data_IF_897500184265
#
_entry.id   IF_897500184265
#
_cell.length_a   1.000
_cell.length_b   1.000
_cell.length_c   1.000
_cell.angle_alpha   90.00
_cell.angle_beta   90.00
_cell.angle_gamma   90.00
#
_symmetry.space_group_name_H-M   'P 1'
#
loop_
_entity.id
_entity.type
_entity.pdbx_description
1 polymer ?
#
# COMPACT_ATOMS: atom_id res chain seq x y z
N UNK A 1 -10.05 8.01 9.19
CA UNK A 1 -8.50 6.63 8.84
C UNK A 1 -9.38 5.77 9.68
N UNK A 2 -9.21 4.60 10.22
CA UNK A 2 -9.14 3.15 11.02
C UNK A 2 -7.94 3.17 10.98
N UNK A 3 -7.27 2.39 12.51
CA UNK A 3 -6.20 2.35 12.42
C UNK A 3 -7.09 0.61 13.78
N UNK A 4 -6.43 -0.99 12.62
CA UNK A 4 -6.81 -1.96 13.25
C UNK A 4 -5.66 -2.57 13.67
N UNK A 5 -5.69 -3.05 14.90
CA UNK A 5 -4.31 -3.78 15.78
C UNK A 5 -4.93 -5.19 14.56
N UNK A 6 -3.14 -4.97 14.36
CA UNK A 6 -2.69 -6.37 13.61
C UNK A 6 -1.40 -7.32 13.74
N UNK A 7 -1.33 -7.65 15.04
CA UNK A 7 -0.31 -8.32 15.51
C UNK A 7 0.12 -9.77 14.37
N UNK A 8 -1.36 -10.57 13.62
CA UNK A 8 -0.31 -11.37 12.70
C UNK A 8 0.31 -10.97 11.97
N UNK A 9 -0.04 -9.64 11.38
CA UNK A 9 0.80 -8.83 10.18
C UNK A 9 2.05 -8.75 10.49
N UNK A 10 2.77 -8.45 12.01
CA UNK A 10 4.18 -8.83 12.19
C UNK A 10 4.90 -10.15 12.56
N UNK A 11 4.19 -11.10 12.75
CA UNK A 11 4.14 -12.12 13.21
C UNK A 11 4.41 -12.92 11.51
N UNK A 12 3.37 -12.23 10.67
CA UNK A 12 3.72 -12.81 8.96
C UNK A 12 5.44 -12.47 8.93
N UNK A 13 5.65 -11.21 9.08
CA UNK A 13 7.09 -10.25 8.47
C UNK A 13 7.62 -11.07 9.31
N UNK A 14 8.02 -11.47 10.45
CA UNK A 14 9.07 -12.00 11.06
C UNK A 14 9.39 -13.61 10.85
N UNK A 15 8.12 -14.20 10.43
CA UNK A 15 8.35 -15.82 10.01
C UNK A 15 9.19 -16.04 8.27
N UNK A 16 8.23 -14.80 7.13
CA UNK A 16 8.57 -15.03 6.25
C UNK A 16 10.18 -13.87 5.14
N UNK A 17 10.27 -12.74 6.36
CA UNK A 17 10.74 -11.66 6.28
C UNK A 17 10.54 -10.99 5.18
N UNK A 18 10.65 -9.62 5.05
CA UNK A 18 10.65 -8.74 4.00
C UNK A 18 10.70 -9.22 2.36
N UNK A 19 10.19 -8.88 1.84
CA UNK A 19 9.83 -9.42 0.49
C UNK A 19 9.85 -8.46 -0.67
N UNK A 20 10.84 -7.78 -1.30
CA UNK A 20 11.61 -7.21 -2.10
C UNK A 20 11.04 -7.27 -3.12
N UNK A 21 11.21 -8.63 -3.82
CA UNK A 21 11.26 -9.67 -4.89
C UNK A 21 9.20 -9.97 -5.30
N UNK A 22 8.52 -9.58 -4.74
CA UNK A 22 7.05 -9.67 -4.79
C UNK A 22 6.83 -8.42 -6.06
N UNK A 23 7.39 -7.43 -5.52
CA UNK A 23 7.10 -6.37 -6.47
C UNK A 23 8.14 -5.88 -7.18
N UNK A 24 9.48 -6.73 -7.62
CA UNK A 24 10.71 -6.29 -8.31
C UNK A 24 10.77 -5.63 -9.40
N UNK A 25 9.81 -6.03 -10.13
CA UNK A 25 9.22 -5.85 -11.95
C UNK A 25 8.65 -4.17 -11.59
N UNK A 26 7.90 -4.32 -10.80
CA UNK A 26 7.20 -2.93 -10.29
C UNK A 26 8.20 -1.32 -9.54
N UNK A 27 9.15 -2.03 -9.66
CA UNK A 27 9.83 -1.38 -8.26
C UNK A 27 10.84 -0.47 -9.10
N UNK A 28 11.30 -0.54 -10.62
CA UNK A 28 12.10 0.24 -11.19
C UNK A 28 11.18 1.24 -12.24
N UNK A 29 10.55 2.39 -10.92
CA UNK A 29 9.94 3.23 -11.62
C UNK A 29 11.07 4.48 -11.72
N UNK A 30 10.92 5.76 -12.76
CA UNK A 30 11.74 6.18 -13.64
C UNK A 30 12.48 7.14 -11.75
N UNK A 31 14.04 7.24 -11.94
CA UNK A 31 15.18 7.50 -11.27
C UNK A 31 15.30 9.07 -10.68
N UNK A 32 14.01 9.76 -11.19
CA UNK A 32 14.41 11.31 -10.85
C UNK A 32 13.70 12.01 -9.47
N UNK A 33 12.63 11.09 -8.95
CA UNK A 33 12.39 11.16 -7.57
C UNK A 33 11.39 10.42 -6.76
N UNK A 34 11.30 9.56 -7.18
CA UNK A 34 9.95 9.09 -6.81
C UNK A 34 10.60 7.19 -6.11
N UNK A 35 10.80 7.83 -4.93
CA UNK A 35 10.99 6.68 -3.53
C UNK A 35 9.64 5.47 -3.98
N UNK A 36 8.51 5.95 -4.50
CA UNK A 36 7.76 4.94 -4.61
C UNK A 36 7.00 4.59 -5.74
N UNK A 37 6.57 3.44 -6.69
CA UNK A 37 5.78 3.21 -7.65
C UNK A 37 4.54 2.80 -7.62
N UNK A 38 3.76 2.95 -8.43
CA UNK A 38 2.16 2.85 -8.65
C UNK A 38 2.00 1.82 -9.87
N UNK A 39 1.47 0.89 -9.36
CA UNK A 39 1.49 0.01 -10.58
C UNK A 39 -0.14 -1.16 -10.30
N UNK A 40 -0.53 -1.44 -11.18
CA UNK A 40 -1.29 -2.28 -11.15
C UNK A 40 -1.31 -3.59 -10.63
N UNK A 41 -2.38 -4.16 -9.31
CA UNK A 41 -2.14 -5.59 -8.88
C UNK A 41 -2.01 -6.77 -9.86
N UNK A 42 -1.60 -7.99 -10.16
CA UNK A 42 -1.43 -8.97 -10.95
C UNK A 42 -3.01 -9.56 -11.63
N UNK A 43 -4.13 -8.95 -10.74
CA UNK A 43 -5.56 -9.15 -11.37
C UNK A 43 -5.93 -8.03 -12.28
N UNK A 44 -5.06 -6.83 -11.80
CA UNK A 44 -5.79 -5.69 -12.73
C UNK A 44 -6.65 -4.76 -12.24
N UNK A 45 -7.74 -5.07 -10.73
CA UNK A 45 -8.45 -4.74 -10.06
C UNK A 45 -8.31 -3.97 -9.39
N UNK A 46 -6.86 -3.57 -8.55
CA UNK A 46 -6.45 -3.09 -7.51
C UNK A 46 -5.16 -2.01 -8.24
N UNK A 47 -5.21 -0.46 -7.99
CA UNK A 47 -3.73 0.12 -7.88
C UNK A 47 -3.21 0.23 -6.19
N UNK A 48 -2.04 0.04 -6.69
CA UNK A 48 -1.07 -0.22 -6.12
C UNK A 48 -0.30 0.75 -5.59
N UNK A 49 0.37 1.41 -4.92
CA UNK A 49 1.49 2.62 -4.21
C UNK A 49 2.48 1.47 -3.24
N UNK A 50 3.64 1.58 -3.90
CA UNK A 50 4.88 0.36 -3.10
C UNK A 50 6.30 1.51 -3.04
N UNK A 51 6.61 1.41 -1.56
CA UNK A 51 7.89 2.25 -1.61
C UNK A 51 9.02 1.33 -2.32
N UNK A 52 10.09 1.99 -3.21
CA UNK A 52 11.41 1.29 -3.37
C UNK A 52 12.57 1.29 -2.26
N UNK A 53 13.18 0.71 -2.05
CA UNK A 53 14.35 0.30 -0.73
C UNK A 53 15.27 1.75 -1.06
N UNK A 54 15.55 2.41 -0.05
CA UNK A 54 16.74 3.07 -0.45
C UNK A 54 17.90 2.16 -0.67
N UNK A 55 18.80 2.79 -1.25
CA UNK A 55 20.24 1.38 -1.30
C UNK A 55 20.60 1.28 0.12
N UNK A 56 21.22 0.66 0.85
CA UNK A 56 21.50 0.27 2.20
C UNK A 56 20.71 0.30 3.49
N UNK A 57 19.37 1.06 3.35
CA UNK A 57 18.27 0.58 4.19
C UNK A 57 18.12 -0.75 4.41
N UNK A 58 17.94 -0.69 5.80
CA UNK A 58 16.98 -2.34 5.78
C UNK A 58 15.93 -2.67 5.86
N UNK A 59 15.89 -3.79 5.08
CA UNK A 59 14.48 -3.66 3.94
C UNK A 59 13.14 -3.98 5.30
N UNK A 60 13.72 -4.51 6.39
CA UNK A 60 12.70 -4.65 7.49
C UNK A 60 12.04 -3.19 7.48
N UNK A 61 12.24 -2.21 6.97
CA UNK A 61 11.66 -0.64 7.15
C UNK A 61 10.50 -1.04 6.24
N UNK A 62 10.76 -1.72 4.92
CA UNK A 62 9.38 -1.49 3.79
C UNK A 62 8.52 -2.79 3.94
N UNK A 63 8.56 -2.97 5.17
CA UNK A 63 7.59 -4.90 5.39
C UNK A 63 6.20 -4.22 5.81
N UNK A 64 6.09 -3.08 6.38
CA UNK A 64 4.56 -2.90 6.62
C UNK A 64 4.64 -1.19 6.83
N UNK A 65 3.41 -0.78 6.98
CA UNK A 65 2.91 0.93 7.24
C UNK A 65 3.83 0.91 8.33
N UNK A 66 3.65 0.85 9.48
CA UNK A 66 4.17 1.30 11.28
C UNK A 66 5.75 0.66 11.02
N UNK A 67 6.10 -0.17 10.24
CA UNK A 67 7.77 -0.29 10.13
C UNK A 67 8.43 0.95 9.36
N UNK A 68 7.85 1.11 8.24
CA UNK A 68 7.89 2.17 7.49
C UNK A 68 8.30 3.54 8.11
N UNK A 69 6.98 3.95 8.96
CA UNK A 69 6.62 5.55 9.20
C UNK A 69 8.05 5.48 10.68
N UNK A 70 8.34 4.73 11.24
CA UNK A 70 8.93 4.79 12.50
C UNK A 70 10.70 3.78 12.09
N UNK A 71 11.15 3.96 10.61
CA UNK A 71 12.55 3.83 10.13
C UNK A 71 12.28 4.02 8.96
N UNK A 72 11.67 4.65 8.00
CA UNK A 72 12.05 5.35 6.96
C UNK A 72 12.46 6.81 7.37
N UNK A 73 12.94 7.83 6.05
CA UNK A 73 13.30 8.65 6.03
C UNK A 73 12.12 9.64 6.13
N UNK A 74 11.69 11.05 6.67
CA UNK A 74 10.10 11.63 6.65
C UNK A 74 10.23 12.33 4.95
N UNK A 75 11.43 12.25 4.19
CA UNK A 75 11.17 12.43 2.74
C UNK A 75 10.41 11.17 2.25
N UNK A 76 10.74 9.76 2.33
CA UNK A 76 10.00 8.76 2.00
C UNK A 76 9.10 8.44 2.19
N UNK A 77 8.51 9.03 3.70
CA UNK A 77 7.46 9.00 4.18
C UNK A 77 6.64 10.24 3.47
N UNK A 78 6.69 11.09 3.14
CA UNK A 78 5.96 12.43 2.01
C UNK A 78 6.00 11.86 1.21
N UNK A 79 6.77 11.41 0.73
CA UNK A 79 7.37 11.33 -1.28
C UNK A 79 6.05 9.61 -1.29
N UNK A 80 5.78 9.21 -0.54
CA UNK A 80 4.90 8.15 -0.43
C UNK A 80 3.28 8.51 -0.41
N UNK A 81 2.79 9.11 0.79
CA UNK A 81 1.68 9.60 0.19
C UNK A 81 1.36 10.98 -0.27
N UNK A 82 2.11 11.39 -1.46
CA UNK A 82 1.99 12.15 -2.36
C UNK A 82 2.26 11.38 -3.50
N UNK A 83 2.83 10.36 -3.66
CA UNK A 83 2.08 9.58 -4.65
C UNK A 83 1.01 8.96 -4.55
N UNK A 84 0.10 8.24 -3.23
CA UNK A 84 -0.83 7.92 -2.75
C UNK A 84 -1.93 8.94 -2.96
N UNK A 85 -1.82 10.13 -3.07
CA UNK A 85 -2.82 11.32 -2.83
C UNK A 85 -2.99 11.84 -4.68
N UNK A 86 -2.11 11.80 -5.32
CA UNK A 86 -1.65 11.58 -6.59
C UNK A 86 -2.83 10.22 -7.10
N UNK A 87 -2.28 9.06 -6.81
CA UNK A 87 -2.75 8.15 -7.66
C UNK A 87 -5.01 7.96 -7.27
N UNK A 88 -4.82 8.34 -5.76
CA UNK A 88 -6.09 7.76 -5.30
C UNK A 88 -7.15 8.94 -5.71
N UNK A 89 -6.57 10.48 -5.96
CA UNK A 89 -7.50 11.45 -6.63
C UNK A 89 -7.41 11.04 -8.23
N UNK A 90 -6.95 10.42 -8.74
CA UNK A 90 -6.71 9.97 -10.15
C UNK A 90 -7.92 8.49 -10.67
N UNK A 91 -7.93 7.83 -8.98
CA UNK A 91 -8.67 6.72 -9.06
C UNK A 91 -10.53 7.20 -9.20
N UNK A 92 -10.30 8.50 -8.05
CA UNK A 92 -11.92 8.74 -7.59
C UNK A 92 -12.04 9.47 -8.89
N UNK A 93 -11.37 10.51 -9.70
CA UNK A 93 -11.53 11.18 -10.74
C UNK A 93 -12.36 10.01 -11.69
N UNK A 94 -11.65 8.82 -12.04
CA UNK A 94 -11.66 7.79 -12.97
C UNK A 94 -13.31 6.79 -12.38
N UNK A 95 -13.38 7.38 -11.57
CA UNK A 95 -14.68 5.97 -11.28
C UNK A 95 -16.03 6.08 -11.38
N UNK A 96 -17.17 5.86 -11.69
CA UNK A 96 -18.50 6.05 -12.20
C UNK A 96 -19.43 6.50 -10.90
N UNK A 97 -20.53 7.40 -11.52
CA UNK A 97 -20.72 8.94 -10.52
C UNK A 97 -21.73 7.52 -9.45
N UNK A 98 -21.19 7.76 -8.19
CA UNK A 98 -21.41 6.77 -6.83
C UNK A 98 -20.85 5.76 -6.19
N UNK A 99 -19.83 5.35 -7.40
CA UNK A 99 -18.56 4.55 -6.65
C UNK A 99 -17.75 5.03 -5.91
N UNK A 100 -17.16 4.10 -4.92
CA UNK A 100 -16.81 4.32 -4.19
C UNK A 100 -15.18 3.74 -4.31
N UNK A 101 -14.12 4.81 -4.05
CA UNK A 101 -12.76 4.03 -3.99
C UNK A 101 -12.01 3.58 -2.45
N UNK A 102 -11.38 2.56 -2.46
CA UNK A 102 -11.01 2.23 -0.98
C UNK A 102 -9.73 1.87 -0.44
N UNK A 103 -9.38 2.67 0.04
CA UNK A 103 -7.46 2.62 0.19
C UNK A 103 -7.31 1.78 1.63
N UNK A 104 -6.68 1.17 1.21
CA UNK A 104 -6.01 0.31 2.53
C UNK A 104 -4.66 -0.45 2.43
N UNK A 105 -4.12 -0.13 3.52
CA UNK A 105 -2.38 -1.24 3.57
C UNK A 105 -2.70 -2.54 3.68
N UNK A 106 -3.76 -3.09 4.13
CA UNK A 106 -4.30 -4.46 4.38
C UNK A 106 -3.86 -5.68 3.35
N UNK A 107 -3.12 -6.39 3.84
CA UNK A 107 -3.14 -7.68 3.05
C UNK A 107 -1.91 -8.71 3.93
N UNK A 108 -2.31 -10.06 3.72
CA UNK A 108 -0.99 -10.38 4.32
C UNK A 108 -0.83 -11.42 2.89
N UNK A 109 -0.39 -11.46 2.42
CA UNK A 109 0.09 -12.33 1.39
C UNK A 109 1.88 -11.80 0.64
N UNK A 110 2.00 -10.70 0.90
CA UNK A 110 3.36 -10.29 0.75
C UNK A 110 3.73 -9.38 1.95
N UNK A 111 4.93 -9.59 1.95
CA UNK A 111 5.36 -8.74 3.24
C UNK A 111 6.61 -7.49 2.87
N UNK A 112 6.05 -6.88 2.41
CA UNK A 112 6.34 -5.42 1.86
C UNK A 112 4.88 -4.67 0.95
N UNK A 113 5.65 -3.35 1.93
CA UNK A 113 4.37 -2.36 2.21
C UNK A 113 3.68 -1.75 0.63
N UNK A 114 2.16 -1.80 0.59
CA UNK A 114 2.03 -1.72 -0.73
C UNK A 114 0.28 -1.32 -0.48
N UNK A 115 0.19 0.21 -0.47
CA UNK A 115 -1.15 0.79 -0.35
C UNK A 115 -2.42 0.08 -1.37
N UNK A 116 -3.22 -0.17 -1.31
CA UNK A 116 -4.31 -0.71 -2.34
C UNK A 116 -5.15 0.00 -2.61
N UNK A 117 -5.67 0.96 -3.69
CA UNK A 117 -6.87 1.73 -4.18
C UNK A 117 -7.88 0.47 -4.31
N UNK A 118 -8.68 0.01 -3.76
CA UNK A 118 -9.97 -0.72 -4.60
C UNK A 118 -11.13 -0.41 -4.66
N UNK A 119 -12.42 -1.00 -5.99
CA UNK A 119 -13.38 -0.56 -6.04
C UNK A 119 -14.57 -1.17 -5.48
N UNK A 120 -14.05 -1.99 -4.10
CA UNK A 120 -14.80 -2.68 -3.31
C UNK A 120 -14.03 -2.72 -1.59
N UNK A 121 -14.24 -2.62 0.02
CA UNK A 121 -13.60 -2.79 0.39
C UNK A 121 -13.27 -4.24 0.98
N UNK A 122 -12.01 -4.37 -0.07
CA UNK A 122 -11.50 -5.86 0.22
C UNK A 122 -10.41 -6.01 1.66
N UNK A 123 -10.53 -6.50 2.15
CA UNK A 123 -9.90 -7.37 3.71
C UNK A 123 -9.81 -5.89 4.41
N UNK A 124 -10.82 -5.10 4.24
CA UNK A 124 -11.06 -4.20 5.79
C UNK A 124 -11.90 -5.07 6.79
N UNK A 125 -11.38 -5.18 8.12
CA UNK A 125 -11.56 -5.65 9.04
C UNK A 125 -12.44 -5.16 10.18
N UNK A 126 -12.64 -3.28 9.72
CA UNK A 126 -13.68 -2.36 10.50
C UNK A 126 -15.21 -3.05 9.51
N UNK A 127 -15.83 -3.42 10.77
CA UNK A 127 -17.33 -3.73 10.21
C UNK A 127 -18.24 -2.55 9.93
N UNK A 128 -18.25 -0.90 9.98
CA UNK A 128 -18.77 -0.29 9.42
C UNK A 128 -18.41 -0.01 7.93
N UNK A 129 -17.27 -0.41 7.55
CA UNK A 129 -16.89 0.17 6.19
C UNK A 129 -16.82 -1.95 5.21
N UNK A 130 -17.40 -2.55 5.89
CA UNK A 130 -17.36 -4.24 5.12
C UNK A 130 -18.89 -4.32 4.77
N UNK A 131 -19.61 -3.39 5.37
CA UNK A 131 -21.51 -3.26 5.18
C UNK A 131 -22.25 -2.42 4.32
N UNK A 132 -21.22 -1.49 3.44
CA UNK A 132 -21.28 -0.36 2.44
C UNK A 132 -22.10 -1.53 1.77
N UNK A 133 -23.16 -2.31 1.35
CA UNK A 133 -23.48 -2.70 0.48
C UNK A 133 -24.83 -1.71 0.61
N UNK A 134 -25.34 -1.03 -0.30
CA UNK A 134 -25.96 0.01 -0.84
C UNK A 134 -27.37 0.09 -0.01
N UNK A 135 -27.23 1.15 0.81
CA UNK A 135 -29.22 1.85 1.35
C UNK A 135 -29.59 2.69 -0.16
#
# INVERSE_FOLDING_TARGET
FVLVDAPNLERFVRSSGPDEGAFAEHLDCAPDSATCCAFSNLGGDAMLVSPRRTPGADAGIYSHLGAFVRGASEMEVVNLWRTVAKEYLRAIDGATAGQQVWLSTSGMGVAWLHLRMDSMPKYYTYMPFRNESDE
#
